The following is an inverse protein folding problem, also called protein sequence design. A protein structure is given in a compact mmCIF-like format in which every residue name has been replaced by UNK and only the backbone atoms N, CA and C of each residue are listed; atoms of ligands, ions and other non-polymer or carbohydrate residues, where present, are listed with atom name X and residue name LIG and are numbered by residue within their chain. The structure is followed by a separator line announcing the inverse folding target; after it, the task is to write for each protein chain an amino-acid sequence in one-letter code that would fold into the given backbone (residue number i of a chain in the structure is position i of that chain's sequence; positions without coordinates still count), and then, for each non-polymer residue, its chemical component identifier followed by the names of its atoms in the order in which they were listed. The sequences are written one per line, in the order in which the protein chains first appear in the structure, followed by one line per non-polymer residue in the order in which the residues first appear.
data_IF_704993735380
#
_entry.id   IF_704993735380
#
_cell.length_a   1.000
_cell.length_b   1.000
_cell.length_c   1.000
_cell.angle_alpha   90.00
_cell.angle_beta   90.00
_cell.angle_gamma   90.00
#
_symmetry.space_group_name_H-M   'P 1'
#
loop_
_entity.id
_entity.type
_entity.pdbx_description
1 polymer ?
#
# COMPACT_ATOMS: atom_id res chain seq x y z
N UNK A 1 18.33 3.64 -7.14
CA UNK A 1 18.19 2.08 -6.02
C UNK A 1 17.97 3.00 -4.70
N UNK A 2 16.82 2.72 -4.15
CA UNK A 2 16.54 3.17 -2.61
C UNK A 2 15.03 3.50 -2.94
N UNK A 3 14.26 3.97 -3.96
CA UNK A 3 13.25 4.41 -3.55
C UNK A 3 12.13 2.60 -3.33
N UNK A 4 10.65 3.20 -2.93
CA UNK A 4 9.74 2.48 -2.33
C UNK A 4 8.51 3.09 -3.10
N UNK A 5 7.34 2.37 -3.83
CA UNK A 5 6.28 2.33 -4.14
C UNK A 5 5.06 1.73 -3.28
N UNK A 6 4.91 2.52 -2.72
CA UNK A 6 2.97 2.89 -2.50
C UNK A 6 2.16 2.71 -3.00
N UNK A 7 1.50 1.32 -3.08
CA UNK A 7 0.06 1.30 -4.34
C UNK A 7 -0.91 1.08 -3.14
N UNK A 8 -1.98 2.92 -3.26
CA UNK A 8 -3.31 2.62 -2.70
C UNK A 8 -4.42 2.24 -3.56
N UNK A 9 -5.28 0.91 -2.65
CA UNK A 9 -6.27 0.93 -4.06
C UNK A 9 -7.41 0.02 -3.22
N UNK A 10 -7.86 0.32 -2.48
CA UNK A 10 -8.97 -0.16 -1.71
C UNK A 10 -9.57 -1.57 -2.15
N UNK A 11 -9.72 -1.97 -2.89
CA UNK A 11 -10.23 -3.52 -3.75
C UNK A 11 -9.23 -4.31 -3.78
N UNK A 12 -7.22 -3.49 -3.49
CA UNK A 12 -6.20 -4.12 -4.00
C UNK A 12 -6.14 -4.93 -5.63
N UNK A 13 -7.42 -4.42 -6.77
CA UNK A 13 -7.86 -4.68 -7.56
C UNK A 13 -7.42 -3.30 -8.90
N UNK A 14 -6.89 -2.07 -8.23
CA UNK A 14 -7.00 -1.02 -9.50
C UNK A 14 -5.73 -1.75 -10.75
N UNK A 15 -6.28 -1.59 -11.56
CA UNK A 15 -5.79 -2.21 -12.87
C UNK A 15 -4.49 -1.47 -12.78
N UNK A 16 -4.56 -0.01 -13.20
CA UNK A 16 -2.89 0.89 -13.20
C UNK A 16 -2.18 0.29 -11.92
N UNK A 17 -2.66 0.65 -10.72
CA UNK A 17 -2.16 0.14 -9.64
C UNK A 17 -1.16 -1.00 -9.83
N UNK A 18 -1.71 -2.15 -9.54
CA UNK A 18 -1.16 -3.55 -10.11
C UNK A 18 -0.12 -3.43 -11.37
N UNK A 19 -0.57 -2.96 -12.09
CA UNK A 19 0.71 -2.28 -13.42
C UNK A 19 1.99 -1.47 -12.48
N UNK A 20 1.79 -1.01 -12.17
CA UNK A 20 2.63 0.41 -11.68
C UNK A 20 3.63 -1.12 -10.10
N UNK A 21 3.19 -1.82 -9.22
CA UNK A 21 3.64 -2.66 -8.52
C UNK A 21 4.66 -3.56 -9.16
N UNK A 22 3.98 -4.12 -10.06
CA UNK A 22 4.42 -4.95 -10.92
C UNK A 22 5.84 -4.23 -11.97
N UNK A 23 5.71 -3.60 -12.49
CA UNK A 23 7.00 -2.68 -12.82
C UNK A 23 7.71 -2.33 -11.31
N UNK A 24 7.48 -1.67 -10.31
CA UNK A 24 8.21 -1.50 -9.97
C UNK A 24 9.16 -2.68 -9.39
N UNK A 25 8.34 -3.69 -8.51
CA UNK A 25 8.66 -5.37 -8.48
C UNK A 25 9.96 -5.15 -9.62
N UNK A 26 9.54 -5.56 -10.86
CA UNK A 26 10.69 -5.74 -12.07
C UNK A 26 11.88 -4.84 -11.90
N UNK A 27 11.72 -3.53 -11.41
CA UNK A 27 12.53 -2.76 -11.36
C UNK A 27 13.65 -2.67 -9.77
N UNK A 28 12.89 -3.53 -9.32
CA UNK A 28 13.79 -3.79 -8.00
C UNK A 28 13.77 -2.57 -6.72
N UNK A 29 12.54 -2.41 -6.69
CA UNK A 29 11.97 -1.46 -6.00
C UNK A 29 11.40 -2.14 -5.12
N UNK A 30 11.21 -1.31 -3.72
CA UNK A 30 10.38 -2.34 -2.13
C UNK A 30 9.15 -1.99 -3.10
N UNK A 31 7.85 -2.61 -2.32
CA UNK A 31 6.39 -2.80 -2.88
C UNK A 31 5.79 -2.47 -1.60
N UNK A 32 4.86 -1.43 -1.41
CA UNK A 32 3.98 -1.77 -0.33
C UNK A 32 2.48 -1.54 -0.68
N UNK A 33 1.45 -2.04 -0.24
CA UNK A 33 0.26 -1.86 -0.68
C UNK A 33 -0.73 -1.40 0.41
N UNK A 34 -1.41 -0.25 0.28
CA UNK A 34 -2.70 -0.10 1.20
C UNK A 34 -4.31 -0.83 0.16
N UNK A 35 -4.79 -1.74 1.05
CA UNK A 35 -6.13 -2.21 0.72
C UNK A 35 -7.11 -2.18 1.92
N UNK A 36 -7.81 -2.97 1.25
CA UNK A 36 -8.95 -3.51 1.45
C UNK A 36 -8.82 -4.82 2.09
N UNK A 37 -10.26 -5.42 2.62
CA UNK A 37 -10.28 -6.74 3.45
C UNK A 37 -9.76 -7.93 2.08
N UNK A 38 -8.78 -8.77 2.28
CA UNK A 38 -8.10 -10.13 1.37
C UNK A 38 -7.33 -9.17 0.84
N UNK A 39 -6.67 -7.91 0.62
CA UNK A 39 -5.69 -7.64 -0.16
C UNK A 39 -5.59 -7.64 -1.62
N UNK A 40 -6.59 -8.20 -2.48
CA UNK A 40 -6.50 -8.53 -3.97
C UNK A 40 -5.40 -8.87 -4.73
N UNK A 41 -4.84 -8.33 -5.83
CA UNK A 41 -3.71 -8.56 -6.47
C UNK A 41 -2.39 -8.00 -6.10
N UNK A 42 -2.65 -6.84 -5.68
CA UNK A 42 -1.61 -6.01 -4.39
C UNK A 42 -1.15 -6.94 -3.71
N UNK A 43 -2.16 -7.94 -2.73
CA UNK A 43 -1.61 -8.52 -1.71
C UNK A 43 -0.94 -9.59 -2.42
N UNK A 44 -0.97 -9.85 -3.58
CA UNK A 44 0.28 -11.12 -3.69
C UNK A 44 1.68 -10.91 -4.28
N UNK A 45 1.66 -9.12 -4.84
CA UNK A 45 2.45 -9.18 -6.01
C UNK A 45 3.48 -8.30 -4.53
N UNK A 46 3.21 -7.58 -3.90
CA UNK A 46 4.00 -5.94 -3.09
C UNK A 46 4.70 -7.07 -1.89
N UNK A 47 5.66 -6.29 -1.59
CA UNK A 47 6.43 -7.05 -0.24
C UNK A 47 5.70 -6.92 0.97
N UNK A 48 4.92 -5.64 1.25
CA UNK A 48 3.97 -5.92 2.63
C UNK A 48 2.79 -5.36 2.24
N UNK A 49 1.65 -5.37 2.90
CA UNK A 49 0.50 -4.91 2.22
C UNK A 49 -0.56 -5.31 3.58
N UNK A 50 -1.03 -3.57 3.87
CA UNK A 50 -2.14 -3.10 5.11
C UNK A 50 -3.18 -3.47 4.32
N UNK A 51 -3.65 -4.57 5.33
CA UNK A 51 -5.31 -4.80 4.57
C UNK A 51 -6.35 -4.49 5.46
N UNK A 52 -7.04 -3.28 5.39
CA UNK A 52 -7.93 -2.61 6.53
C UNK A 52 -8.58 -3.79 6.36
N UNK A 53 -9.23 -4.44 7.61
CA UNK A 53 -10.29 -5.68 7.42
C UNK A 53 -11.89 -4.73 7.27
N UNK A 54 -12.07 -4.36 6.58
CA UNK A 54 -13.22 -4.26 5.78
C UNK A 54 -13.55 -3.87 4.51
N UNK A 55 -14.79 -4.36 3.91
CA UNK A 55 -15.19 -4.19 2.74
C UNK A 55 -15.99 -2.93 1.72
N UNK A 56 -15.74 -1.64 2.99
CA UNK A 56 -17.01 -0.41 2.70
C UNK A 56 -15.53 0.25 2.65
N UNK A 57 -15.21 0.89 0.84
CA UNK A 57 -14.38 1.78 0.01
C UNK A 57 -14.15 3.01 1.30
N UNK A 58 -15.36 3.88 1.87
CA UNK A 58 -15.07 4.56 2.72
C UNK A 58 -14.49 4.65 3.99
N UNK A 59 -14.32 3.24 4.69
CA UNK A 59 -14.12 2.89 5.74
C UNK A 59 -12.53 2.53 5.72
N UNK A 60 -12.21 2.01 4.27
CA UNK A 60 -11.31 1.36 3.92
C UNK A 60 -10.06 2.92 3.65
N UNK A 61 -10.60 3.97 3.19
CA UNK A 61 -9.95 4.99 2.90
C UNK A 61 -9.58 6.01 4.03
N UNK A 62 -10.35 6.24 5.22
CA UNK A 62 -10.23 6.58 6.61
C UNK A 62 -9.05 5.40 7.26
N UNK A 63 -9.16 4.43 7.24
CA UNK A 63 -7.85 4.11 7.67
C UNK A 63 -6.80 4.06 6.95
N UNK A 64 -6.72 4.28 5.53
CA UNK A 64 -5.47 4.39 4.68
C UNK A 64 -4.96 5.96 5.33
N UNK A 65 -5.64 7.04 5.09
CA UNK A 65 -5.10 8.46 5.86
C UNK A 65 -4.53 8.46 7.06
N UNK A 66 -5.00 7.19 7.79
CA UNK A 66 -4.65 7.49 9.17
C UNK A 66 -3.31 6.67 9.17
N UNK A 67 -3.23 5.21 8.71
CA UNK A 67 -1.93 4.68 8.35
C UNK A 67 -0.88 5.67 7.99
N UNK A 68 -1.43 6.60 6.94
CA UNK A 68 -0.47 7.57 6.26
C UNK A 68 0.35 8.39 7.54
N UNK A 69 -0.51 8.96 8.12
CA UNK A 69 -0.29 9.50 9.36
C UNK A 69 0.78 9.21 10.08
N UNK A 70 0.61 7.63 10.30
CA UNK A 70 1.44 6.77 11.69
C UNK A 70 2.76 6.59 10.64
N UNK A 71 2.77 6.47 9.95
CA UNK A 71 4.17 6.15 9.13
C UNK A 71 4.69 7.46 8.76
N UNK A 72 3.95 8.54 8.79
CA UNK A 72 5.20 9.97 8.81
C UNK A 72 5.75 10.16 10.10
N UNK A 73 4.37 10.14 11.02
CA UNK A 73 5.13 10.21 12.64
C UNK A 73 6.33 9.30 12.97
N UNK A 74 6.27 7.86 12.49
CA UNK A 74 7.01 7.00 12.76
C UNK A 74 8.51 7.75 12.00
N UNK A 75 8.35 8.15 11.15
CA UNK A 75 9.94 8.33 9.92
C UNK A 75 10.20 9.72 10.32
N UNK A 76 9.34 10.71 11.31
CA UNK A 76 10.08 11.42 11.67
C UNK A 76 10.97 11.36 12.89
N UNK A 77 9.96 9.79 14.22
CA UNK A 77 10.94 9.73 15.19
C UNK A 77 11.92 8.69 14.73
N UNK A 78 12.44 8.15 13.80
CA UNK A 78 13.06 7.64 13.27
C UNK A 78 14.33 8.59 12.80
N UNK A 79 13.89 9.78 11.87
CA UNK A 79 14.88 10.56 11.71
C UNK A 79 15.85 11.40 12.38
N UNK A 80 15.13 11.86 14.19
CA UNK A 80 15.48 12.66 14.77
C UNK A 80 16.96 11.86 15.81
#
# INVERSE_FOLDING_TARGET
AGDVLIGISTSGNSKNVVKAAELAKQKGLKTVAFTGEGGGKLGTICDAVIAVPSKTTARIQEMHIMVGHIICEIVEEDYD
#
